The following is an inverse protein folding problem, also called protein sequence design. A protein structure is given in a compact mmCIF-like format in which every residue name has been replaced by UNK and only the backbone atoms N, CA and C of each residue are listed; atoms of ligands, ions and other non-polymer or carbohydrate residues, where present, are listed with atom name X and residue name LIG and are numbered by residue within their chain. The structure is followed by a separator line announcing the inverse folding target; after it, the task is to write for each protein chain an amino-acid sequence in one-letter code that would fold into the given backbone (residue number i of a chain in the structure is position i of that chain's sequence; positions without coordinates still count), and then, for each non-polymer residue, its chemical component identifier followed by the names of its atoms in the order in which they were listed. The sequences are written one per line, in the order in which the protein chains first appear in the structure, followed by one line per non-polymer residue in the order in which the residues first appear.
data_IF_444427158690
#
_entry.id   IF_444427158690
#
_cell.length_a   1.000
_cell.length_b   1.000
_cell.length_c   1.000
_cell.angle_alpha   90.00
_cell.angle_beta   90.00
_cell.angle_gamma   90.00
#
_symmetry.space_group_name_H-M   'P 1'
#
loop_
_entity.id
_entity.type
_entity.pdbx_description
1 polymer ?
#
# COMPACT_ATOMS: atom_id res chain seq x y z
N UNK A 1 3.99 70.52 19.20
CA UNK A 1 4.46 71.56 17.62
C UNK A 1 5.75 70.75 16.88
N UNK A 2 5.51 70.02 15.98
CA UNK A 2 6.45 69.05 14.78
C UNK A 2 6.76 68.31 15.30
N UNK A 3 6.19 67.31 15.34
CA UNK A 3 6.67 66.29 13.90
C UNK A 3 7.84 66.15 13.39
N UNK A 4 8.81 64.88 13.27
CA UNK A 4 9.10 64.08 12.19
C UNK A 4 8.81 62.77 11.94
N UNK A 5 8.21 62.72 10.91
CA UNK A 5 8.19 61.27 10.01
C UNK A 5 9.19 60.85 9.53
N UNK A 6 9.73 59.15 9.98
CA UNK A 6 10.26 58.64 9.21
C UNK A 6 9.76 57.56 8.86
N UNK A 7 9.26 57.47 7.89
CA UNK A 7 8.87 55.70 7.19
C UNK A 7 9.98 54.83 6.68
N UNK A 8 10.57 53.85 7.47
CA UNK A 8 11.44 52.64 7.11
C UNK A 8 10.29 51.34 7.13
N UNK A 9 10.25 51.11 5.47
CA UNK A 9 9.49 50.22 5.31
C UNK A 9 10.09 48.37 5.36
N UNK A 10 10.64 47.74 6.28
CA UNK A 10 11.39 46.19 6.27
C UNK A 10 10.52 45.66 6.19
N UNK A 11 10.52 44.21 5.60
CA UNK A 11 9.96 43.04 5.16
C UNK A 11 9.71 42.19 5.90
N UNK A 12 8.39 41.42 5.61
CA UNK A 12 7.78 40.38 6.47
C UNK A 12 8.59 39.36 6.03
N UNK A 13 8.77 38.81 7.66
CA UNK A 13 9.80 37.37 7.14
C UNK A 13 9.14 36.25 6.32
N UNK A 14 10.15 35.75 5.55
CA UNK A 14 9.94 34.56 4.72
C UNK A 14 9.92 33.22 5.69
N UNK A 15 8.50 32.69 5.78
CA UNK A 15 8.39 31.68 5.71
C UNK A 15 9.27 30.34 5.66
N UNK A 16 10.44 30.32 6.86
CA UNK A 16 10.92 29.31 6.90
C UNK A 16 10.83 27.53 6.00
N UNK A 17 10.34 26.79 4.91
CA UNK A 17 10.20 25.60 4.86
C UNK A 17 11.43 24.70 5.96
N UNK A 18 10.35 24.03 7.48
CA UNK A 18 10.85 23.21 8.28
C UNK A 18 11.52 21.94 7.36
N UNK A 19 12.89 21.60 7.73
CA UNK A 19 13.40 20.87 8.01
C UNK A 19 12.52 19.54 8.41
N UNK A 20 11.61 18.56 7.84
CA UNK A 20 11.70 17.28 8.20
C UNK A 20 12.98 16.77 9.29
N UNK A 21 11.61 16.12 10.10
CA UNK A 21 13.37 15.73 11.18
C UNK A 21 13.35 14.09 10.28
N UNK A 22 14.82 13.47 10.60
CA UNK A 22 15.62 12.93 10.08
C UNK A 22 14.76 11.19 10.42
N UNK A 23 13.75 11.37 11.13
CA UNK A 23 13.25 9.88 11.57
C UNK A 23 11.82 10.33 10.32
N UNK A 24 11.41 11.65 10.31
CA UNK A 24 10.08 11.19 9.39
C UNK A 24 10.90 11.35 7.67
N UNK A 25 12.47 11.37 7.54
CA UNK A 25 12.81 10.87 6.58
C UNK A 25 13.33 9.59 6.12
N UNK A 26 13.70 8.94 7.18
CA UNK A 26 13.11 7.54 7.39
C UNK A 26 12.60 6.96 6.79
N UNK A 27 11.05 6.71 7.50
CA UNK A 27 9.58 6.07 7.00
C UNK A 27 9.23 6.59 6.17
N UNK A 28 9.14 7.97 5.32
CA UNK A 28 9.30 7.88 3.73
C UNK A 28 10.44 7.32 3.00
N UNK A 29 11.54 7.05 3.62
CA UNK A 29 12.49 5.76 2.44
C UNK A 29 12.40 4.93 1.72
N UNK A 30 11.23 3.73 2.64
CA UNK A 30 10.89 2.51 2.25
C UNK A 30 9.82 2.49 1.52
N UNK A 31 8.83 3.44 0.90
CA UNK A 31 7.73 3.49 0.49
C UNK A 31 7.32 4.80 -0.35
N UNK A 32 8.14 6.22 0.12
CA UNK A 32 8.01 7.09 -1.09
C UNK A 32 9.10 6.89 -2.37
N UNK A 33 8.36 6.24 -3.34
CA UNK A 33 8.24 7.51 -4.12
C UNK A 33 6.54 6.60 -5.09
N UNK A 34 5.67 6.84 -4.48
CA UNK A 34 4.09 6.00 -4.91
C UNK A 34 3.64 7.03 -6.26
N UNK A 35 4.40 7.99 -6.54
CA UNK A 35 3.97 9.09 -8.10
C UNK A 35 4.97 8.68 -8.97
N UNK A 36 4.16 8.30 -10.12
CA UNK A 36 4.74 8.21 -11.54
C UNK A 36 5.42 9.24 -11.91
N UNK A 37 6.23 9.21 -13.06
CA UNK A 37 6.48 10.20 -14.28
C UNK A 37 6.30 9.63 -15.59
N UNK A 38 5.62 8.78 -15.47
CA UNK A 38 5.39 8.22 -16.64
C UNK A 38 4.49 9.39 -18.02
N UNK A 39 4.73 9.65 -19.22
CA UNK A 39 4.23 10.14 -19.78
C UNK A 39 2.65 10.02 -20.20
N UNK A 40 2.08 8.93 -20.70
CA UNK A 40 1.42 7.95 -20.79
C UNK A 40 1.08 6.61 -20.65
N UNK A 41 -0.33 6.09 -20.47
CA UNK A 41 -0.26 4.78 -20.43
C UNK A 41 -0.42 4.47 -19.02
N UNK A 42 0.42 3.91 -18.09
CA UNK A 42 0.42 3.44 -16.65
C UNK A 42 0.07 2.23 -16.64
N UNK A 43 -0.24 1.28 -17.57
CA UNK A 43 -1.09 0.47 -17.30
C UNK A 43 0.06 -0.77 -17.61
N UNK A 44 1.31 -0.94 -17.20
CA UNK A 44 2.06 -1.58 -17.47
C UNK A 44 2.76 -1.63 -15.41
N UNK A 45 3.88 -2.47 -15.18
CA UNK A 45 4.52 -2.68 -14.52
C UNK A 45 5.91 -1.35 -14.08
N UNK A 46 6.25 -0.81 -15.46
CA UNK A 46 7.40 0.55 -15.80
C UNK A 46 6.49 1.76 -14.32
N UNK A 47 5.41 1.53 -14.85
CA UNK A 47 5.00 2.77 -13.78
C UNK A 47 4.65 1.93 -12.29
N UNK A 48 5.32 2.90 -11.18
CA UNK A 48 5.45 2.50 -10.00
C UNK A 48 4.36 2.56 -9.19
N UNK A 49 3.22 3.24 -9.76
CA UNK A 49 1.91 3.42 -8.98
C UNK A 49 1.10 2.08 -9.20
N UNK A 50 1.13 1.50 -10.91
CA UNK A 50 0.71 0.32 -11.70
C UNK A 50 1.60 -1.05 -10.34
N UNK A 51 2.60 -0.92 -10.64
CA UNK A 51 3.62 -2.11 -9.60
C UNK A 51 3.31 -2.13 -8.51
N UNK A 52 2.66 -1.29 -7.72
CA UNK A 52 2.37 -1.13 -6.09
C UNK A 52 0.76 -1.27 -6.16
N UNK A 53 0.21 -1.33 -7.01
CA UNK A 53 -1.32 -1.48 -7.04
C UNK A 53 -1.75 -0.51 -6.11
N UNK A 54 -1.25 0.96 -6.43
CA UNK A 54 -2.53 2.33 -6.30
C UNK A 54 -2.58 2.47 -7.48
N UNK A 55 -3.79 3.52 -7.61
CA UNK A 55 -4.15 4.30 -8.88
C UNK A 55 -3.03 5.64 -8.55
N UNK A 56 -2.86 6.30 -9.89
CA UNK A 56 -2.13 7.48 -10.27
C UNK A 56 -3.78 8.53 -9.42
N UNK A 57 -2.51 9.94 -8.98
CA UNK A 57 -3.22 10.92 -8.92
C UNK A 57 -3.05 12.24 -9.31
N UNK A 58 -3.63 13.68 -8.78
CA UNK A 58 -2.93 14.47 -9.69
C UNK A 58 -1.76 15.03 -9.25
N UNK A 59 -0.53 14.47 -8.12
CA UNK A 59 0.53 14.23 -8.01
C UNK A 59 1.63 13.49 -8.76
N UNK A 60 0.54 12.98 -9.61
CA UNK A 60 1.30 11.97 -10.80
C UNK A 60 1.63 12.89 -11.89
N UNK A 61 2.75 12.73 -12.88
CA UNK A 61 3.23 13.22 -13.75
C UNK A 61 2.77 12.74 -15.60
N UNK A 62 1.74 11.56 -15.27
CA UNK A 62 1.00 10.48 -16.47
C UNK A 62 -0.40 11.13 -16.67
N UNK A 63 -0.47 12.82 -16.56
CA UNK A 63 -2.18 13.90 -16.55
C UNK A 63 -3.00 12.74 -16.31
N UNK A 64 -4.20 13.26 -17.10
CA UNK A 64 -5.56 12.55 -16.42
C UNK A 64 -5.99 11.06 -17.55
N UNK A 65 -4.93 10.74 -18.56
CA UNK A 65 -5.55 9.92 -19.24
C UNK A 65 -4.42 9.08 -19.27
N UNK A 66 -4.23 8.07 -17.72
CA UNK A 66 -4.06 7.32 -17.39
C UNK A 66 -4.10 5.96 -17.09
N UNK A 67 -4.29 5.36 -18.16
CA UNK A 67 -4.96 3.82 -18.19
C UNK A 67 -4.88 2.93 -17.08
N UNK A 68 -4.19 3.34 -16.03
CA UNK A 68 -3.63 2.38 -14.53
C UNK A 68 -4.79 2.10 -14.01
N UNK A 69 -5.25 0.26 -14.26
CA UNK A 69 -6.75 -0.04 -14.21
C UNK A 69 -7.09 -0.01 -12.43
N UNK A 70 -5.89 0.33 -11.61
CA UNK A 70 -6.06 0.58 -10.12
C UNK A 70 -6.84 2.12 -9.94
N UNK A 71 -6.85 2.74 -11.04
CA UNK A 71 -7.21 4.16 -10.88
C UNK A 71 -8.93 3.70 -10.47
N UNK A 72 -9.33 2.48 -10.48
CA UNK A 72 -10.94 2.07 -10.89
C UNK A 72 -10.94 1.13 -8.91
N UNK A 73 -10.02 1.31 -8.06
CA UNK A 73 -10.28 0.18 -6.83
C UNK A 73 -11.39 0.73 -6.08
N UNK A 74 -12.24 2.04 -6.31
CA UNK A 74 -13.67 2.17 -6.22
C UNK A 74 -14.67 0.98 -6.35
N UNK A 75 -14.42 0.41 -7.51
CA UNK A 75 -14.96 -0.46 -7.33
C UNK A 75 -15.33 -1.61 -6.23
N UNK A 76 -13.89 -2.43 -5.75
CA UNK A 76 -13.86 -2.95 -4.48
C UNK A 76 -13.90 -2.06 -2.96
N UNK A 77 -13.42 -0.89 -3.24
CA UNK A 77 -13.62 -0.12 -1.69
C UNK A 77 -14.69 0.60 -1.29
N UNK A 78 -15.42 1.08 -2.74
CA UNK A 78 -16.76 2.38 -2.50
C UNK A 78 -15.92 3.11 -1.76
N UNK A 79 -16.60 3.65 -1.92
CA UNK A 79 -16.87 5.91 -1.11
C UNK A 79 -15.76 6.32 -1.91
N UNK A 80 -15.57 7.46 -1.07
CA UNK A 80 -14.27 8.78 -1.72
C UNK A 80 -12.99 8.36 -1.33
N UNK A 81 -12.47 8.22 -0.52
CA UNK A 81 -11.64 7.15 0.05
C UNK A 81 -10.41 6.73 -1.18
N UNK A 82 -9.79 7.55 -1.23
CA UNK A 82 -8.33 6.23 -2.64
C UNK A 82 -7.81 5.29 -1.83
N UNK A 83 -7.79 4.22 -1.88
CA UNK A 83 -7.21 3.09 -1.45
C UNK A 83 -6.20 2.49 -2.45
N UNK A 84 -5.15 2.38 -2.14
CA UNK A 84 -3.96 1.24 -2.80
C UNK A 84 -4.47 0.07 -2.04
N UNK A 85 -4.47 -0.95 -3.34
CA UNK A 85 -4.41 -2.58 -3.10
C UNK A 85 -3.69 -2.80 -2.56
N UNK A 86 -3.63 -4.21 -1.59
CA UNK A 86 -2.63 -4.60 -0.67
C UNK A 86 -1.60 -5.62 -2.16
N UNK A 87 -0.11 -5.62 -1.74
CA UNK A 87 0.80 -6.00 -2.92
C UNK A 87 0.08 -7.40 -3.53
N UNK A 88 -0.64 -8.03 -2.57
CA UNK A 88 -1.30 -9.72 -2.93
C UNK A 88 -2.01 -8.78 -3.57
N UNK A 89 -3.19 -8.56 -2.97
CA UNK A 89 -4.40 -8.02 -3.84
C UNK A 89 -4.37 -7.81 -5.25
N UNK A 90 -2.87 -6.76 -5.25
CA UNK A 90 -2.89 -5.98 -6.76
C UNK A 90 -2.27 -7.06 -8.15
N UNK A 91 -1.50 -7.74 -6.85
CA UNK A 91 -1.22 -8.89 -7.86
C UNK A 91 -1.62 -9.77 -9.09
N UNK A 92 -2.78 -10.64 -7.34
CA UNK A 92 -3.91 -10.94 -8.07
C UNK A 92 -4.67 -10.11 -9.22
N UNK A 93 -5.25 -9.10 -8.73
CA UNK A 93 -5.88 -8.54 -9.82
C UNK A 93 -5.36 -8.42 -11.37
N UNK A 94 -3.83 -8.06 -11.48
CA UNK A 94 -3.38 -7.81 -12.56
C UNK A 94 -3.16 -9.09 -13.37
N UNK A 95 -3.27 -10.17 -12.67
CA UNK A 95 -3.64 -12.14 -13.20
C UNK A 95 -5.30 -12.33 -13.64
N UNK A 96 -5.86 -11.54 -13.11
CA UNK A 96 -7.24 -11.73 -13.07
C UNK A 96 -8.06 -10.54 -14.26
N UNK A 97 -7.38 -9.40 -14.27
CA UNK A 97 -7.98 -8.03 -14.86
C UNK A 97 -7.07 -7.77 -15.67
N UNK A 98 -7.28 -7.30 -17.02
CA UNK A 98 -5.95 -6.34 -17.88
C UNK A 98 -6.08 -5.43 -17.72
N UNK A 99 -7.52 -4.74 -17.67
CA UNK A 99 -7.81 -3.50 -17.79
C UNK A 99 -8.97 -2.93 -16.41
N UNK A 100 -9.52 -1.60 -16.65
CA UNK A 100 -10.12 -1.20 -15.89
C UNK A 100 -11.13 -2.06 -16.34
N UNK A 101 -11.90 -2.47 -17.14
CA UNK A 101 -13.25 -3.12 -17.42
C UNK A 101 -13.53 -4.34 -17.23
N UNK A 102 -12.03 -5.20 -17.31
CA UNK A 102 -11.92 -6.78 -17.20
C UNK A 102 -12.32 -6.62 -15.43
N UNK A 103 -12.00 -5.38 -14.28
CA UNK A 103 -11.85 -5.52 -13.54
C UNK A 103 -13.44 -5.31 -12.48
N UNK A 104 -14.40 -4.86 -13.88
CA UNK A 104 -15.45 -4.66 -13.23
C UNK A 104 -17.04 -6.29 -13.58
N UNK A 105 -15.62 -7.37 -14.13
CA UNK A 105 -16.57 -8.46 -14.25
C UNK A 105 -16.21 -8.98 -13.48
N UNK A 106 -15.15 -8.62 -11.76
CA UNK A 106 -15.00 -9.17 -10.87
C UNK A 106 -16.38 -9.66 -9.79
N UNK A 107 -16.96 -10.70 -9.38
CA UNK A 107 -18.04 -10.73 -8.43
C UNK A 107 -17.29 -10.60 -7.36
N UNK A 108 -17.31 -9.52 -7.14
CA UNK A 108 -17.24 -8.69 -5.56
C UNK A 108 -17.73 -9.46 -4.60
N UNK A 109 -18.81 -10.48 -4.55
CA UNK A 109 -19.69 -10.65 -3.46
C UNK A 109 -18.94 -11.99 -3.51
N UNK A 110 -18.72 -12.57 -4.45
CA UNK A 110 -18.31 -13.87 -4.24
C UNK A 110 -16.55 -14.13 -3.95
N UNK A 111 -15.87 -13.00 -4.23
CA UNK A 111 -14.87 -12.60 -3.87
C UNK A 111 -15.07 -12.51 -2.06
N UNK A 112 -15.70 -11.85 -1.67
CA UNK A 112 -15.59 -11.09 -0.54
C UNK A 112 -16.33 -12.84 0.51
N UNK A 113 -17.28 -13.29 0.32
CA UNK A 113 -17.55 -14.91 0.55
C UNK A 113 -16.54 -15.51 0.55
N UNK A 114 -15.49 -16.01 -0.40
CA UNK A 114 -14.27 -16.76 -0.53
C UNK A 114 -13.53 -16.10 0.80
N UNK A 115 -13.00 -15.26 1.04
CA UNK A 115 -12.46 -14.68 2.05
C UNK A 115 -12.49 -15.11 3.09
N UNK A 116 -14.26 -14.68 3.28
CA UNK A 116 -14.47 -15.04 4.98
C UNK A 116 -14.83 -16.63 5.50
N UNK A 117 -14.46 -17.11 4.20
CA UNK A 117 -14.64 -18.60 4.26
C UNK A 117 -13.28 -19.27 4.80
N UNK A 118 -11.97 -18.70 4.71
CA UNK A 118 -11.28 -18.87 5.00
C UNK A 118 -11.11 -19.31 6.49
N UNK A 119 -9.94 -20.49 6.34
CA UNK A 119 -10.14 -21.45 7.63
C UNK A 119 -9.75 -21.09 9.08
N UNK A 120 -8.51 -19.99 8.25
CA UNK A 120 -7.49 -19.38 9.92
C UNK A 120 -7.95 -18.02 10.13
N UNK A 121 -9.68 -17.59 9.10
CA UNK A 121 -9.98 -16.21 9.27
C UNK A 121 -10.69 -15.67 10.96
N UNK A 122 -11.23 -16.87 11.64
CA UNK A 122 -11.72 -17.01 12.81
C UNK A 122 -10.58 -16.82 13.95
N UNK A 123 -9.64 -17.66 13.42
CA UNK A 123 -8.53 -17.51 14.58
C UNK A 123 -7.34 -16.12 14.70
N UNK A 124 -7.65 -15.94 13.35
CA UNK A 124 -6.52 -14.14 13.15
C UNK A 124 -7.61 -12.62 13.66
N UNK A 125 -8.43 -13.24 13.76
CA UNK A 125 -9.66 -12.28 14.36
C UNK A 125 -9.65 -12.15 15.34
N UNK A 126 -9.07 -12.86 16.32
CA UNK A 126 -9.74 -12.59 17.60
C UNK A 126 -9.63 -11.27 18.39
N UNK A 127 -9.30 -10.19 17.66
CA UNK A 127 -9.46 -9.05 18.05
C UNK A 127 -10.93 -7.63 17.45
N UNK A 128 -11.09 -8.63 16.38
CA UNK A 128 -12.63 -8.52 16.07
C UNK A 128 -13.52 -10.07 16.68
N UNK A 129 -14.23 -9.38 17.71
CA UNK A 129 -15.32 -9.63 18.13
C UNK A 129 -16.21 -10.29 17.70
N UNK A 130 -15.73 -11.62 16.83
CA UNK A 130 -16.36 -12.73 16.36
C UNK A 130 -17.36 -13.07 17.05
N UNK A 131 -17.64 -12.85 18.08
CA UNK A 131 -18.46 -13.77 18.77
C UNK A 131 -19.93 -12.13 18.85
N UNK A 132 -19.21 -10.98 19.18
CA UNK A 132 -20.25 -10.11 19.03
C UNK A 132 -20.79 -10.26 17.61
N UNK A 133 -20.09 -10.85 16.14
CA UNK A 133 -20.51 -10.38 15.00
C UNK A 133 -21.36 -11.72 14.58
N UNK A 134 -21.17 -12.62 15.58
CA UNK A 134 -21.98 -13.77 15.07
C UNK A 134 -23.23 -13.37 15.67
N UNK A 135 -23.91 -12.90 16.49
CA UNK A 135 -24.98 -12.19 17.25
C UNK A 135 -25.97 -11.19 16.37
N UNK A 136 -24.68 -10.69 15.49
CA UNK A 136 -25.29 -9.64 14.65
C UNK A 136 -26.47 -10.06 13.89
N UNK A 137 -27.70 -8.57 13.45
CA UNK A 137 -28.46 -9.26 12.19
C UNK A 137 -27.77 -9.14 10.85
N UNK A 138 -28.66 -9.25 10.49
CA UNK A 138 -28.03 -10.02 8.77
C UNK A 138 -27.53 -8.76 7.63
N UNK A 139 -27.97 -7.19 8.20
CA UNK A 139 -27.58 -5.95 7.75
C UNK A 139 -26.35 -5.39 8.18
N UNK A 140 -26.00 -5.47 10.07
CA UNK A 140 -25.33 -5.16 10.73
C UNK A 140 -23.64 -6.80 10.18
N UNK A 141 -24.34 -7.55 10.00
CA UNK A 141 -23.44 -8.80 9.71
C UNK A 141 -22.87 -8.17 8.11
N UNK A 142 -23.63 -7.81 6.81
CA UNK A 142 -22.86 -7.01 5.71
C UNK A 142 -22.77 -5.83 5.65
N UNK A 143 -22.77 -5.00 6.22
CA UNK A 143 -22.20 -4.07 6.78
C UNK A 143 -20.52 -4.45 7.26
N UNK A 144 -20.40 -4.94 8.22
CA UNK A 144 -18.96 -5.21 8.78
C UNK A 144 -18.10 -6.13 8.20
N UNK A 145 -18.94 -7.22 7.22
CA UNK A 145 -18.26 -7.75 6.33
C UNK A 145 -18.28 -7.26 5.00
N UNK A 146 -18.51 -5.90 4.46
CA UNK A 146 -18.12 -5.25 3.90
C UNK A 146 -16.73 -4.52 4.66
N UNK A 147 -16.90 -3.73 5.30
CA UNK A 147 -15.47 -2.68 6.08
C UNK A 147 -14.20 -3.60 5.89
N UNK A 148 -14.69 -4.67 6.78
CA UNK A 148 -13.29 -6.16 6.66
C UNK A 148 -12.70 -6.73 5.39
N UNK A 149 -13.92 -6.92 4.50
CA UNK A 149 -13.43 -7.06 3.39
C UNK A 149 -11.98 -5.89 2.52
N UNK A 150 -12.82 -4.99 2.75
CA UNK A 150 -11.91 -3.61 2.37
C UNK A 150 -10.87 -4.07 3.09
N UNK A 151 -10.38 -4.10 4.15
CA UNK A 151 -9.59 -3.93 5.11
C UNK A 151 -8.63 -5.18 4.98
N UNK A 152 -9.01 -6.17 4.46
CA UNK A 152 -8.34 -7.50 4.15
C UNK A 152 -7.38 -7.10 2.74
N UNK A 153 -8.07 -6.41 2.03
CA UNK A 153 -7.71 -6.13 0.65
C UNK A 153 -6.73 -4.89 0.25
N UNK A 154 -7.11 -3.86 1.20
CA UNK A 154 -6.40 -2.58 1.25
C UNK A 154 -5.12 -2.49 1.63
N UNK A 155 -4.11 -1.81 1.35
CA UNK A 155 -2.79 -1.76 1.70
C UNK A 155 -2.97 -1.03 3.21
N UNK A 156 -3.85 -0.40 3.19
CA UNK A 156 -4.36 0.89 4.65
C UNK A 156 -4.39 0.55 5.83
N UNK A 157 -4.75 -1.20 5.86
CA UNK A 157 -4.98 -2.26 6.90
C UNK A 157 -3.77 -2.06 7.68
N UNK A 158 -3.84 -2.03 8.84
CA UNK A 158 -2.41 -2.27 9.98
C UNK A 158 -1.89 -3.35 10.35
N UNK A 159 -3.51 -4.38 10.56
CA UNK A 159 -3.04 -5.75 10.83
C UNK A 159 -2.74 -6.37 10.44
N UNK A 160 -3.90 -6.95 9.20
CA UNK A 160 -4.11 -7.99 8.58
C UNK A 160 -4.18 -7.72 7.24
N UNK A 161 -4.17 -8.99 6.16
CA UNK A 161 -4.90 -8.53 5.34
C UNK A 161 -4.92 -10.51 4.38
N UNK A 162 -5.78 -10.12 3.18
CA UNK A 162 -5.75 -11.63 2.56
C UNK A 162 -4.52 -12.05 2.10
N UNK A 163 -4.03 -13.01 1.79
CA UNK A 163 -3.02 -13.45 1.32
C UNK A 163 -3.09 -14.23 -0.18
N UNK A 164 -3.81 -13.91 -1.04
CA UNK A 164 -4.36 -14.89 -2.32
C UNK A 164 -2.63 -15.31 -2.97
N UNK A 165 -2.03 -15.89 -2.24
CA UNK A 165 -0.53 -15.97 -2.99
C UNK A 165 -1.02 -17.79 -1.92
N UNK A 166 -1.01 -17.55 -0.76
CA UNK A 166 -1.30 -18.91 0.42
C UNK A 166 -2.96 -19.03 0.46
N UNK A 167 -3.89 -18.40 0.03
CA UNK A 167 -5.21 -18.33 0.42
C UNK A 167 -5.65 -18.28 1.70
N UNK A 168 -4.87 -17.44 2.20
CA UNK A 168 -5.08 -17.50 3.71
C UNK A 168 -4.99 -15.99 4.43
N UNK A 169 -5.81 -15.56 5.71
CA UNK A 169 -5.60 -14.60 5.95
C UNK A 169 -4.21 -14.12 7.02
N UNK A 170 -3.31 -13.24 6.85
CA UNK A 170 -1.52 -12.95 7.05
C UNK A 170 -2.01 -11.39 8.07
N UNK A 171 -0.74 -11.82 9.05
CA UNK A 171 -0.33 -10.77 9.82
C UNK A 171 0.42 -9.75 9.00
N UNK A 172 -0.09 -8.74 8.88
CA UNK A 172 1.29 -7.59 8.49
C UNK A 172 2.63 -7.64 9.31
N UNK A 173 2.46 -7.74 10.80
CA UNK A 173 3.73 -7.93 11.19
C UNK A 173 4.48 -9.18 11.42
N UNK A 174 3.76 -10.47 10.54
CA UNK A 174 4.76 -11.48 10.51
C UNK A 174 4.79 -12.15 9.08
N UNK A 175 3.73 -11.14 8.14
CA UNK A 175 3.92 -11.53 6.21
C UNK A 175 3.81 -10.60 5.77
N UNK A 176 4.41 -10.20 4.68
CA UNK A 176 4.42 -9.33 4.03
C UNK A 176 4.51 -9.81 3.05
N UNK A 177 4.42 -9.00 1.59
CA UNK A 177 4.29 -9.26 -0.03
C UNK A 177 5.11 -8.39 -0.79
N UNK A 178 6.01 -9.16 -1.49
CA UNK A 178 7.17 -8.85 -2.11
C UNK A 178 6.57 -8.15 -3.25
N UNK A 179 6.85 -6.90 -4.01
CA UNK A 179 6.15 -5.89 -5.55
C UNK A 179 6.87 -6.81 -6.15
N UNK A 180 8.45 -6.98 -6.20
CA UNK A 180 9.63 -7.64 -6.71
C UNK A 180 9.46 -8.89 -6.99
N UNK A 181 9.75 -10.11 -6.02
CA UNK A 181 9.52 -11.14 -6.17
C UNK A 181 7.48 -11.84 -6.88
N UNK A 182 6.97 -10.93 -6.00
CA UNK A 182 5.79 -11.63 -6.45
C UNK A 182 5.09 -12.51 -5.38
N UNK A 183 5.49 -13.10 -4.63
CA UNK A 183 5.46 -14.02 -3.74
C UNK A 183 5.39 -13.13 -2.09
N UNK A 184 4.21 -13.82 -1.38
CA UNK A 184 4.15 -13.66 0.15
C UNK A 184 5.34 -14.08 1.03
N UNK A 185 6.18 -13.44 1.89
CA UNK A 185 6.91 -13.64 2.37
C UNK A 185 6.76 -13.36 4.02
N UNK A 186 7.54 -14.42 5.14
CA UNK A 186 7.78 -14.33 6.00
C UNK A 186 8.58 -12.69 6.83
N UNK A 187 8.21 -12.15 7.30
CA UNK A 187 8.90 -11.00 8.15
C UNK A 187 10.71 -11.18 8.32
N UNK A 188 11.19 -12.73 8.71
CA UNK A 188 12.89 -12.54 8.65
C UNK A 188 13.35 -12.78 6.69
N UNK A 189 11.85 -12.56 5.85
CA UNK A 189 12.84 -12.28 4.65
C UNK A 189 12.61 -10.82 3.97
N UNK A 190 13.76 -10.39 3.66
CA UNK A 190 13.77 -8.91 2.87
C UNK A 190 14.10 -9.51 1.26
N UNK A 191 13.88 -7.87 0.41
CA UNK A 191 14.20 -8.32 -0.77
C UNK A 191 15.68 -7.50 -1.24
N UNK A 192 16.70 -8.03 -1.83
CA UNK A 192 17.73 -7.12 -2.05
C UNK A 192 17.59 -7.08 -3.33
N UNK A 193 17.58 -5.77 -3.67
CA UNK A 193 17.39 -4.61 -4.82
C UNK A 193 18.86 -5.55 -5.60
N UNK A 194 20.06 -5.38 -5.45
CA UNK A 194 21.23 -5.79 -6.08
C UNK A 194 21.12 -6.93 -6.56
N UNK A 195 20.71 -7.86 -6.01
CA UNK A 195 20.73 -9.10 -6.16
C UNK A 195 19.08 -9.07 -6.98
N UNK A 196 18.31 -8.59 -7.05
CA UNK A 196 16.56 -8.96 -7.39
C UNK A 196 15.78 -10.11 -6.82
N UNK A 197 16.38 -10.25 -5.82
CA UNK A 197 15.98 -11.64 -5.01
C UNK A 197 15.42 -11.28 -3.65
N UNK A 198 14.66 -12.03 -3.26
CA UNK A 198 14.48 -11.90 -1.16
C UNK A 198 15.49 -13.17 -0.38
N UNK A 199 16.02 -12.80 0.35
CA UNK A 199 16.65 -13.58 1.31
C UNK A 199 16.11 -13.74 2.51
N UNK A 200 16.80 -14.75 2.88
CA UNK A 200 16.29 -15.30 4.56
C UNK A 200 17.23 -14.77 5.42
N UNK A 201 17.11 -14.05 6.33
CA UNK A 201 17.67 -13.86 7.79
C UNK A 201 18.55 -12.37 7.20
N UNK A 202 18.99 -12.66 8.63
CA UNK A 202 20.27 -11.27 8.80
C UNK A 202 21.91 -11.80 7.98
N UNK A 203 21.48 -13.17 7.41
CA UNK A 203 22.64 -13.76 6.59
C UNK A 203 22.62 -12.83 5.28
N UNK A 204 23.82 -12.16 5.19
CA UNK A 204 24.21 -11.55 3.87
C UNK A 204 24.80 -12.34 3.14
N UNK A 205 24.59 -12.81 2.19
CA UNK A 205 25.24 -13.20 1.21
C UNK A 205 25.70 -13.24 0.01
N UNK A 206 25.70 -11.75 -0.57
CA UNK A 206 25.27 -11.23 -1.25
C UNK A 206 27.11 -10.08 -1.31
N UNK A 207 28.02 -10.31 -2.01
CA UNK A 207 29.28 -9.40 -1.74
C UNK A 207 28.59 -7.89 -1.94
N UNK A 208 28.09 -7.43 -2.40
CA UNK A 208 27.27 -6.12 -2.43
C UNK A 208 26.81 -5.42 -1.61
N UNK A 209 26.48 -6.30 -0.49
CA UNK A 209 25.70 -6.03 0.43
C UNK A 209 26.20 -6.22 1.87
N UNK A 210 27.20 -6.97 1.72
CA UNK A 210 28.12 -7.18 3.22
C UNK A 210 29.05 -6.21 3.60
N UNK A 211 29.53 -5.41 2.55
CA UNK A 211 30.62 -4.30 2.94
C UNK A 211 29.91 -3.44 3.87
N UNK A 212 29.80 -3.36 5.18
CA UNK A 212 29.30 -2.34 5.92
C UNK A 212 30.90 -2.29 6.86
N UNK A 213 31.76 -1.37 6.49
CA UNK A 213 32.48 -0.21 7.18
C UNK A 213 31.39 0.60 7.62
N UNK A 214 30.71 0.42 8.15
CA UNK A 214 29.72 1.29 9.33
C UNK A 214 28.45 1.93 8.64
N UNK A 215 27.53 1.44 9.56
CA UNK A 215 25.97 2.14 9.80
C UNK A 215 25.21 1.04 8.43
N UNK A 216 24.45 0.17 9.32
CA UNK A 216 23.20 -0.91 9.24
C UNK A 216 22.06 0.40 8.85
N UNK A 217 21.82 1.07 8.08
CA UNK A 217 21.29 2.05 7.53
C UNK A 217 20.40 1.42 6.05
N UNK A 218 20.92 0.78 5.39
CA UNK A 218 20.52 0.78 3.42
C UNK A 218 19.83 -0.62 3.63
N UNK A 219 19.50 -1.90 4.96
CA UNK A 219 18.90 -3.01 4.48
C UNK A 219 17.65 -3.57 5.40
N UNK A 220 17.30 -2.39 6.07
CA UNK A 220 16.22 -2.60 7.12
C UNK A 220 14.92 -2.27 6.58
#
# INVERSE_FOLDING_TARGET
MWFDEDTSEDEEPKIKHTEKSEIEKEEDFYYTNKRCLCEEGCSTRSCPCFKHGSGCDSSCGCGEDSENMFNHLEYFFGGDKKYAAHPCFAQWLMKKAKDADALQTIDRDKLRRRIMKCHNFKEQCEDYSYEEWKNKDEDEKLIDGQELFRNLISDDSEYLYYSFCRNEVCDKGSDWHCAECRRCMDWRVWHCYYCNKCTYGASLPCERCGDVDGEFSDCY
#
